data_IF_475307546432
#
_entry.id   IF_475307546432
#
_cell.length_a   1.000
_cell.length_b   1.000
_cell.length_c   1.000
_cell.angle_alpha   90.00
_cell.angle_beta   90.00
_cell.angle_gamma   90.00
#
_symmetry.space_group_name_H-M   'P 1'
#
loop_
_entity.id
_entity.type
_entity.pdbx_description
1 polymer ?
#
# COMPACT_ATOMS: atom_id res chain seq x y z
N UNK A 1 8.20 5.93 -4.32
CA UNK A 1 7.07 5.51 -2.59
C UNK A 1 5.38 5.60 -3.46
N UNK A 2 5.38 4.57 -3.95
CA UNK A 2 3.86 4.62 -4.30
C UNK A 2 2.70 4.15 -3.25
N UNK A 3 3.32 2.59 -2.59
CA UNK A 3 2.56 1.91 -1.83
C UNK A 3 1.66 2.96 -0.27
N UNK A 4 3.43 3.63 0.05
CA UNK A 4 3.35 4.50 0.98
C UNK A 4 2.58 5.70 1.15
N UNK A 5 3.06 6.37 -0.20
CA UNK A 5 2.47 7.96 -0.06
C UNK A 5 1.44 8.19 0.54
N UNK A 6 1.90 9.66 1.21
CA UNK A 6 0.70 10.33 2.16
C UNK A 6 0.43 8.65 3.41
N UNK A 7 0.99 7.83 3.41
CA UNK A 7 0.89 7.25 4.94
C UNK A 7 1.17 7.20 5.78
N UNK A 8 2.15 8.76 6.10
CA UNK A 8 2.93 8.87 7.34
C UNK A 8 3.18 10.40 6.35
N UNK A 9 4.15 11.20 7.35
CA UNK A 9 4.51 12.28 6.83
C UNK A 9 6.06 12.25 6.64
N UNK A 10 6.55 12.65 5.88
CA UNK A 10 7.65 12.82 5.06
C UNK A 10 8.52 13.70 5.13
N UNK A 11 9.70 14.13 5.43
CA UNK A 11 10.51 15.54 5.58
C UNK A 11 11.19 15.84 3.62
N UNK A 12 10.10 16.51 2.84
CA UNK A 12 10.35 16.05 1.68
C UNK A 12 11.75 17.02 1.28
N UNK A 13 12.42 17.57 2.01
CA UNK A 13 13.83 18.49 2.20
C UNK A 13 14.91 17.06 1.61
N UNK A 14 14.61 15.90 2.22
CA UNK A 14 15.48 15.07 2.49
C UNK A 14 15.43 14.30 0.87
N UNK A 15 15.14 14.61 0.05
CA UNK A 15 14.85 14.08 -1.45
C UNK A 15 14.89 14.88 -2.29
N UNK A 16 15.63 14.22 -3.43
CA UNK A 16 15.73 14.82 -4.72
C UNK A 16 14.75 14.62 -5.25
N UNK A 17 13.95 13.73 -5.68
CA UNK A 17 12.58 13.18 -6.37
C UNK A 17 11.52 12.40 -5.49
N UNK A 18 10.71 12.67 -5.37
CA UNK A 18 9.49 11.49 -4.84
C UNK A 18 8.31 11.16 -6.05
N UNK A 19 7.99 10.15 -6.52
CA UNK A 19 7.19 9.87 -6.77
C UNK A 19 6.28 9.12 -6.47
N UNK A 20 4.91 8.60 -7.17
CA UNK A 20 4.06 7.48 -6.58
C UNK A 20 3.00 7.64 -7.83
N UNK A 21 2.88 6.53 -8.23
CA UNK A 21 1.55 6.14 -9.35
C UNK A 21 0.19 6.33 -7.99
N UNK A 22 -0.79 6.86 -8.41
CA UNK A 22 -1.65 6.98 -7.67
C UNK A 22 -2.85 5.61 -7.09
N UNK A 23 -2.81 4.78 -8.40
CA UNK A 23 -3.90 3.02 -7.88
C UNK A 23 -3.63 2.78 -6.41
N UNK A 24 -2.35 3.02 -5.50
CA UNK A 24 -1.54 2.44 -4.26
C UNK A 24 -2.88 2.88 -3.40
N UNK A 25 -2.25 3.76 -2.96
CA UNK A 25 -2.90 5.05 -1.74
C UNK A 25 -4.00 5.71 -2.01
N UNK A 26 -3.78 6.36 -3.46
CA UNK A 26 -4.57 8.09 -3.43
C UNK A 26 -5.25 8.31 -4.62
N UNK A 27 -5.42 7.25 -5.35
CA UNK A 27 -6.70 7.06 -6.48
C UNK A 27 -6.63 6.08 -7.08
N UNK A 28 -7.14 6.34 -8.19
CA UNK A 28 -7.39 5.51 -9.63
C UNK A 28 -5.80 5.25 -10.20
N UNK A 29 -5.91 4.26 -10.90
CA UNK A 29 -4.85 3.95 -12.01
C UNK A 29 -4.31 5.02 -13.20
N UNK A 30 -3.44 5.15 -14.22
CA UNK A 30 -3.26 6.16 -15.11
C UNK A 30 -3.08 7.37 -14.94
N UNK A 31 -2.23 7.99 -13.50
CA UNK A 31 -1.88 8.93 -13.09
C UNK A 31 -0.39 8.91 -11.90
N UNK A 32 0.35 9.86 -12.15
CA UNK A 32 1.38 9.74 -11.63
C UNK A 32 1.99 10.86 -11.03
N UNK A 33 2.04 10.76 -9.67
CA UNK A 33 2.37 12.51 -8.77
C UNK A 33 4.02 11.88 -8.99
N UNK A 34 4.48 13.61 -9.22
CA UNK A 34 5.88 14.07 -8.76
C UNK A 34 6.37 14.65 -8.15
N UNK A 35 7.04 14.74 -7.49
CA UNK A 35 7.57 15.90 -6.22
C UNK A 35 9.29 15.91 -7.10
N UNK A 36 9.54 17.10 -7.60
CA UNK A 36 11.21 17.02 -7.86
C UNK A 36 11.17 18.66 -7.82
N UNK A 37 12.93 18.48 -6.82
CA UNK A 37 13.36 19.53 -6.36
C UNK A 37 13.85 20.64 -7.91
N UNK A 38 13.97 21.50 -7.69
CA UNK A 38 13.73 22.38 -9.03
C UNK A 38 15.64 22.83 -9.39
N UNK A 39 16.98 22.71 -8.90
CA UNK A 39 17.77 22.42 -9.00
C UNK A 39 18.41 21.11 -9.73
N UNK A 40 16.95 20.07 -10.04
CA UNK A 40 17.43 18.89 -10.62
C UNK A 40 16.74 19.07 -11.90
N UNK A 41 16.06 20.06 -12.52
CA UNK A 41 15.15 20.43 -13.78
C UNK A 41 16.35 20.21 -15.21
N UNK A 42 15.99 20.47 -16.11
CA UNK A 42 16.69 20.92 -17.76
C UNK A 42 18.20 19.35 -17.36
N UNK A 43 18.01 18.75 -16.55
CA UNK A 43 19.12 17.58 -17.03
C UNK A 43 19.24 16.27 -17.86
N UNK A 44 17.65 16.21 -18.54
CA UNK A 44 17.12 15.33 -19.10
C UNK A 44 17.93 14.96 -20.54
N UNK A 45 18.44 13.59 -20.69
CA UNK A 45 19.08 13.08 -21.64
C UNK A 45 18.21 13.75 -22.81
N UNK A 46 19.24 13.74 -24.21
CA UNK A 46 18.83 14.10 -25.53
C UNK A 46 17.64 12.92 -25.67
N UNK A 47 17.64 11.67 -25.39
CA UNK A 47 16.92 10.75 -25.90
C UNK A 47 15.35 10.62 -24.87
N UNK A 48 15.14 11.54 -24.21
CA UNK A 48 14.47 11.69 -23.42
C UNK A 48 13.16 12.27 -23.75
N UNK A 49 12.16 11.11 -23.99
CA UNK A 49 10.42 11.44 -24.70
C UNK A 49 10.02 12.64 -24.05
N UNK A 50 9.44 13.81 -24.33
CA UNK A 50 9.42 15.08 -23.88
C UNK A 50 8.09 15.23 -22.66
N UNK A 51 7.28 14.56 -23.31
CA UNK A 51 6.41 13.72 -22.22
C UNK A 51 6.90 12.90 -20.64
N UNK A 52 8.25 12.36 -20.73
CA UNK A 52 8.44 12.26 -19.20
C UNK A 52 9.65 13.23 -18.86
N UNK A 53 10.27 14.62 -19.62
CA UNK A 53 11.21 15.20 -19.22
C UNK A 53 10.40 16.09 -18.01
N UNK A 54 11.09 16.58 -16.55
CA UNK A 54 10.47 17.08 -15.65
C UNK A 54 10.16 18.43 -16.37
N UNK A 55 11.49 19.14 -16.58
CA UNK A 55 11.21 20.83 -17.25
C UNK A 55 10.08 21.16 -17.94
N UNK A 56 10.24 20.24 -19.35
CA UNK A 56 8.80 20.03 -20.15
C UNK A 56 7.10 20.38 -19.04
N UNK A 57 7.21 19.02 -18.64
CA UNK A 57 6.04 19.21 -17.47
C UNK A 57 5.99 20.14 -16.34
N UNK A 58 6.81 20.98 -15.81
CA UNK A 58 6.66 21.84 -15.12
C UNK A 58 6.36 23.37 -15.44
N UNK A 59 7.08 23.63 -16.90
CA UNK A 59 7.13 25.02 -17.18
C UNK A 59 5.40 24.93 -17.90
N UNK A 60 5.21 23.72 -18.12
CA UNK A 60 3.47 23.69 -18.60
C UNK A 60 2.71 23.21 -17.26
N UNK A 61 2.61 23.28 -16.47
CA UNK A 61 2.17 22.83 -14.79
C UNK A 61 1.31 21.45 -15.20
N UNK A 62 2.24 20.64 -16.04
CA UNK A 62 1.29 19.53 -15.78
C UNK A 62 0.64 19.21 -17.06
N UNK A 63 0.21 20.84 -18.16
CA UNK A 63 -0.44 20.55 -19.43
C UNK A 63 0.04 20.79 -20.69
N UNK A 64 1.28 19.87 -20.81
CA UNK A 64 1.90 19.80 -21.85
C UNK A 64 1.30 19.01 -23.08
N UNK A 65 0.82 18.78 -23.15
CA UNK A 65 -0.48 17.78 -23.55
C UNK A 65 -1.56 17.13 -22.55
N UNK A 66 -2.73 16.65 -23.44
CA UNK A 66 -4.08 16.15 -22.64
C UNK A 66 -3.72 15.38 -21.61
N UNK A 67 -4.00 15.63 -20.24
CA UNK A 67 -3.81 15.01 -18.96
C UNK A 67 -4.61 14.20 -18.88
N UNK A 68 -4.40 13.16 -17.66
CA UNK A 68 -5.61 11.80 -17.06
C UNK A 68 -6.55 12.46 -16.76
N UNK A 69 -7.32 13.24 -16.98
CA UNK A 69 -8.65 14.74 -16.23
C UNK A 69 -9.08 13.44 -15.12
N UNK A 70 -9.86 12.70 -15.41
CA UNK A 70 -10.76 11.60 -14.74
C UNK A 70 -9.71 10.95 -13.18
N UNK A 71 -8.65 10.97 -13.49
CA UNK A 71 -7.39 10.05 -12.81
C UNK A 71 -7.07 11.19 -12.03
N UNK A 72 -6.79 12.04 -12.42
CA UNK A 72 -6.81 13.67 -11.80
C UNK A 72 -7.48 14.29 -11.04
N UNK A 73 -8.79 14.28 -11.00
CA UNK A 73 -10.00 14.46 -10.33
C UNK A 73 -10.13 13.59 -9.68
N UNK A 74 -10.34 12.25 -9.49
CA UNK A 74 -10.01 11.06 -8.30
C UNK A 74 -9.10 11.03 -7.38
N UNK A 75 -8.21 11.45 -7.58
CA UNK A 75 -6.38 11.77 -6.88
C UNK A 75 -6.87 13.19 -6.23
N UNK A 76 -6.96 14.24 -6.47
CA UNK A 76 -8.12 15.38 -6.10
C UNK A 76 -9.00 15.25 -5.23
N UNK A 77 -10.31 14.31 -5.50
CA UNK A 77 -11.07 14.28 -3.96
C UNK A 77 -10.50 13.55 -3.32
N UNK A 78 -9.56 12.26 -3.54
CA UNK A 78 -9.30 11.66 -2.31
C UNK A 78 -7.99 12.36 -1.43
N UNK A 79 -6.96 12.91 -1.94
CA UNK A 79 -6.29 14.21 -1.50
C UNK A 79 -6.87 15.14 -0.36
N UNK A 80 -8.27 15.88 -0.75
CA UNK A 80 -9.04 16.73 0.07
C UNK A 80 -9.52 15.65 1.01
N UNK A 81 -9.76 14.75 0.79
CA UNK A 81 -10.48 13.17 1.69
C UNK A 81 -9.64 13.12 3.08
N UNK A 82 -8.10 12.77 2.44
CA UNK A 82 -7.02 12.66 3.51
C UNK A 82 -6.85 14.13 4.17
N UNK A 83 -6.74 15.44 3.60
CA UNK A 83 -6.62 16.90 4.65
C UNK A 83 -7.52 16.89 5.51
N UNK A 84 -8.80 16.42 5.32
CA UNK A 84 -10.21 16.36 6.01
C UNK A 84 -10.14 15.97 7.24
N UNK A 85 -9.14 14.48 6.88
CA UNK A 85 -9.37 13.45 8.11
C UNK A 85 -7.98 13.34 8.49
N UNK A 86 -7.45 15.13 8.95
CA UNK A 86 -6.57 15.14 10.03
C UNK A 86 -4.81 14.88 8.93
N UNK A 87 -5.04 14.97 7.52
CA UNK A 87 -4.11 14.81 7.07
C UNK A 87 -3.05 13.22 7.42
N UNK A 88 -1.60 13.73 7.02
CA UNK A 88 -1.02 12.30 6.77
C UNK A 88 0.19 11.61 8.36
N UNK A 89 -0.83 12.90 9.37
CA UNK A 89 -0.41 12.81 10.25
C UNK A 89 -1.58 11.88 11.24
N UNK A 90 -2.73 11.88 11.31
CA UNK A 90 -3.77 10.82 11.30
C UNK A 90 -3.95 9.47 10.67
N UNK A 91 -2.90 9.78 9.28
CA UNK A 91 -3.10 8.49 8.14
C UNK A 91 -2.02 7.46 8.86
N UNK A 92 -0.94 8.50 9.43
CA UNK A 92 0.18 7.68 10.24
C UNK A 92 -0.32 6.78 11.40
N UNK A 93 -1.23 7.04 12.48
CA UNK A 93 -2.01 7.02 13.92
C UNK A 93 -2.28 5.38 13.18
N UNK A 94 -3.44 5.75 11.90
CA UNK A 94 -4.60 4.90 11.66
C UNK A 94 -3.63 3.72 10.82
N UNK A 95 -2.33 3.52 10.08
CA UNK A 95 -2.19 2.62 10.07
C UNK A 95 -1.29 1.81 10.82
N UNK A 96 -0.71 2.90 11.73
CA UNK A 96 -0.30 1.77 13.08
C UNK A 96 -1.02 0.94 13.36
N UNK A 97 -2.23 1.48 14.08
CA UNK A 97 -3.30 0.73 14.35
C UNK A 97 -3.58 -0.64 13.38
N UNK A 98 -3.85 -0.50 12.00
CA UNK A 98 -4.18 -1.27 11.43
C UNK A 98 -3.28 -2.46 11.57
N UNK A 99 -2.06 -1.96 11.16
CA UNK A 99 -0.65 -3.02 11.07
C UNK A 99 -0.59 -4.08 12.10
N UNK A 100 -0.39 -2.94 13.49
CA UNK A 100 -0.13 -3.85 14.60
C UNK A 100 -1.43 -4.77 15.09
N UNK A 101 -2.60 -4.46 14.68
CA UNK A 101 -3.85 -5.76 14.86
C UNK A 101 -2.93 -6.82 14.26
N UNK A 102 -2.62 -6.63 13.04
CA UNK A 102 -2.36 -7.96 12.27
C UNK A 102 -1.07 -8.78 12.16
N UNK A 103 -0.25 -7.59 12.73
CA UNK A 103 1.34 -8.30 13.56
C UNK A 103 1.16 -8.74 14.30
N UNK A 104 0.03 -8.68 15.14
CA UNK A 104 0.17 -9.39 16.59
C UNK A 104 -0.20 -10.42 16.95
N UNK A 105 -1.42 -10.90 15.62
CA UNK A 105 -1.68 -12.24 15.38
C UNK A 105 -0.74 -13.25 14.63
N UNK A 106 0.25 -12.73 13.80
CA UNK A 106 0.87 -13.24 12.92
C UNK A 106 2.41 -13.62 14.15
N UNK A 107 2.44 -12.47 15.06
CA UNK A 107 3.72 -13.15 16.15
C UNK A 107 3.32 -14.11 17.36
N UNK A 108 1.92 -13.97 17.65
CA UNK A 108 1.76 -14.65 18.61
C UNK A 108 0.84 -15.69 18.16
N UNK A 109 1.12 -16.37 16.75
CA UNK A 109 0.41 -17.82 16.28
C UNK A 109 1.19 -18.77 16.80
N UNK A 110 2.29 -18.58 17.40
CA UNK A 110 3.30 -19.98 17.44
C UNK A 110 3.70 -20.58 16.05
N UNK A 111 3.93 -19.52 15.08
CA UNK A 111 4.70 -20.12 13.85
C UNK A 111 3.59 -20.73 12.83
N UNK A 112 2.22 -20.44 12.88
CA UNK A 112 1.07 -20.37 12.17
C UNK A 112 1.30 -19.74 11.18
N UNK A 113 0.76 -18.74 11.42
CA UNK A 113 0.93 -17.26 10.40
C UNK A 113 2.74 -16.89 10.91
N UNK A 114 3.43 -16.80 9.15
CA UNK A 114 4.90 -16.53 9.10
C UNK A 114 5.02 -15.49 8.26
N UNK A 115 5.71 -14.40 9.21
CA UNK A 115 5.64 -12.56 8.23
C UNK A 115 7.23 -13.20 7.91
N UNK A 116 7.40 -13.55 6.49
CA UNK A 116 8.97 -13.25 6.22
C UNK A 116 10.08 -12.23 6.20
N UNK A 117 9.24 -11.18 6.78
CA UNK A 117 9.80 -9.94 6.69
C UNK A 117 10.70 -9.59 8.56
N UNK A 118 11.87 -9.28 8.53
CA UNK A 118 12.53 -8.66 9.86
C UNK A 118 11.21 -7.47 11.03
N UNK A 119 10.93 -8.09 12.06
CA UNK A 119 10.11 -6.90 12.93
C UNK A 119 9.98 -5.42 12.50
N UNK A 120 11.63 -4.96 12.40
CA UNK A 120 12.25 -3.70 12.27
C UNK A 120 11.80 -3.25 10.82
N UNK A 121 11.65 -4.22 9.83
CA UNK A 121 11.49 -3.70 8.37
C UNK A 121 10.34 -3.76 7.88
N UNK A 122 9.07 -4.49 8.68
CA UNK A 122 8.15 -4.59 8.39
C UNK A 122 7.36 -3.31 7.73
N UNK A 123 6.39 -3.77 6.59
CA UNK A 123 5.74 -2.50 6.23
C UNK A 123 4.46 -2.35 6.79
N UNK A 124 3.91 -1.37 7.26
CA UNK A 124 2.58 -1.05 7.68
C UNK A 124 1.41 -0.61 6.45
N UNK A 125 1.45 -0.83 5.58
CA UNK A 125 0.86 -1.44 4.36
C UNK A 125 0.49 -2.29 3.34
N UNK A 126 1.80 -3.08 3.25
CA UNK A 126 1.76 -4.55 2.76
C UNK A 126 2.31 -5.49 3.55
N UNK A 127 1.36 -6.44 4.22
CA UNK A 127 1.84 -7.25 5.37
C UNK A 127 1.80 -8.85 4.17
N UNK A 128 2.66 -9.30 4.09
CA UNK A 128 2.96 -10.71 3.43
C UNK A 128 3.01 -11.38 4.89
N UNK A 129 2.24 -12.91 4.29
CA UNK A 129 2.37 -13.69 5.11
C UNK A 129 2.68 -15.11 4.70
N UNK A 130 2.86 -15.96 4.89
CA UNK A 130 2.50 -17.63 4.93
C UNK A 130 1.83 -18.31 6.03
N UNK A 131 1.17 -19.42 5.48
CA UNK A 131 0.12 -20.00 6.96
C UNK A 131 0.84 -21.33 7.07
N UNK A 132 1.00 -22.10 8.15
CA UNK A 132 1.09 -23.32 8.52
C UNK A 132 2.75 -23.53 9.34
N UNK A 133 3.56 -22.66 8.37
CA UNK A 133 5.41 -22.35 8.40
C UNK A 133 5.83 -21.54 7.94
N UNK A 134 7.17 -21.35 8.14
CA UNK A 134 8.07 -20.53 7.10
C UNK A 134 7.83 -20.42 5.92
N UNK A 135 7.77 -21.83 5.26
CA UNK A 135 8.05 -21.98 4.21
C UNK A 135 6.53 -22.17 3.12
N UNK A 136 5.39 -21.77 4.07
CA UNK A 136 3.74 -22.06 3.76
C UNK A 136 3.48 -23.45 3.48
N UNK A 137 2.34 -23.64 3.58
CA UNK A 137 1.36 -25.03 2.91
C UNK A 137 0.48 -24.26 2.17
N UNK A 138 0.14 -24.87 0.87
CA UNK A 138 -0.23 -24.29 -0.26
C UNK A 138 -1.61 -24.48 0.07
N UNK A 139 -2.13 -25.76 0.53
CA UNK A 139 -3.58 -26.22 0.78
C UNK A 139 -4.22 -25.24 1.72
N UNK A 140 -3.19 -24.54 3.04
CA UNK A 140 -3.85 -24.13 3.95
C UNK A 140 -4.19 -22.62 3.34
N UNK A 141 -2.71 -22.20 2.83
CA UNK A 141 -3.13 -20.86 2.09
C UNK A 141 -4.55 -20.65 1.05
N UNK A 142 -4.49 -21.93 0.16
CA UNK A 142 -5.63 -21.76 -0.43
C UNK A 142 -7.40 -21.81 0.32
N UNK A 143 -7.36 -23.01 1.27
CA UNK A 143 -8.17 -22.77 1.97
C UNK A 143 -9.00 -21.23 2.84
N UNK A 144 -7.45 -20.96 2.88
CA UNK A 144 -7.12 -19.37 4.26
C UNK A 144 -8.29 -18.69 3.22
N UNK A 145 -8.01 -18.39 1.30
CA UNK A 145 -8.29 -17.52 0.58
C UNK A 145 -9.95 -18.08 0.42
N UNK A 146 -10.39 -18.81 0.29
CA UNK A 146 -11.24 -19.61 -0.69
C UNK A 146 -12.38 -19.21 0.76
N UNK A 147 -12.52 -19.45 1.83
CA UNK A 147 -12.89 -18.78 3.16
C UNK A 147 -13.09 -17.53 3.15
N UNK A 148 -11.75 -16.55 2.90
CA UNK A 148 -11.84 -15.39 3.13
C UNK A 148 -12.54 -14.13 2.13
N UNK A 149 -12.83 -15.43 1.21
CA UNK A 149 -13.65 -14.78 -0.15
C UNK A 149 -14.82 -14.89 0.16
N UNK A 150 -15.57 -15.94 0.85
CA UNK A 150 -17.04 -16.70 1.37
C UNK A 150 -17.55 -15.20 2.45
N UNK A 151 -16.36 -14.48 2.83
CA UNK A 151 -17.08 -13.40 3.81
C UNK A 151 -16.55 -12.21 3.19
N UNK A 152 -16.38 -11.99 1.91
CA UNK A 152 -16.26 -10.84 0.70
C UNK A 152 -15.00 -10.36 1.01
N UNK A 153 -14.08 -11.09 1.99
CA UNK A 153 -12.59 -10.27 1.95
C UNK A 153 -11.50 -10.63 0.59
N UNK A 154 -11.61 -9.53 -0.45
CA UNK A 154 -11.06 -9.61 -1.45
C UNK A 154 -9.36 -9.30 -1.68
N UNK A 155 -8.87 -10.24 -2.56
CA UNK A 155 -7.35 -9.83 -2.96
C UNK A 155 -6.21 -9.62 -2.04
N UNK A 156 -6.74 -10.68 -1.80
CA UNK A 156 -5.83 -11.44 0.16
C UNK A 156 -4.52 -12.13 -0.46
N UNK A 157 -4.70 -12.85 -1.84
CA UNK A 157 -3.46 -13.44 -2.36
C UNK A 157 -2.12 -13.20 -2.94
N UNK A 158 -1.02 -13.34 -2.29
CA UNK A 158 -0.30 -12.93 -2.21
C UNK A 158 0.44 -12.66 -3.71
N UNK A 159 1.25 -11.86 -3.69
CA UNK A 159 2.25 -11.64 -5.45
C UNK A 159 3.00 -13.57 -5.65
N UNK A 160 2.44 -13.49 -6.98
CA UNK A 160 3.15 -14.82 -7.91
C UNK A 160 4.30 -15.08 -7.53
N UNK A 161 5.39 -14.24 -7.41
CA UNK A 161 6.80 -14.51 -7.23
C UNK A 161 6.88 -15.48 -5.67
N UNK A 162 6.15 -14.63 -4.74
CA UNK A 162 6.12 -15.11 -3.60
C UNK A 162 5.41 -15.90 -2.92
N UNK A 163 4.06 -16.22 -3.52
CA UNK A 163 3.10 -16.80 -2.89
C UNK A 163 2.68 -16.60 -1.59
N UNK A 164 1.66 -17.23 -1.01
CA UNK A 164 1.32 -16.59 0.32
C UNK A 164 0.13 -15.64 0.48
N UNK A 165 -0.04 -15.22 1.58
CA UNK A 165 -1.24 -14.44 1.93
C UNK A 165 -0.54 -12.72 1.78
N UNK A 166 -1.82 -11.33 2.10
CA UNK A 166 -0.89 -10.58 1.74
C UNK A 166 -2.03 -9.47 1.69
N UNK A 167 -2.01 -9.12 2.82
CA UNK A 167 -2.76 -7.97 3.75
C UNK A 167 -2.41 -6.22 3.25
N UNK A 168 -3.09 -5.70 2.30
CA UNK A 168 -2.60 -4.47 1.93
C UNK A 168 -3.84 -3.50 2.57
N UNK A 169 -2.99 -2.58 3.76
CA UNK A 169 -3.62 -1.89 4.51
C UNK A 169 -3.54 -0.33 4.11
N UNK A 170 -4.07 -0.21 2.65
CA UNK A 170 -3.75 1.24 2.71
C UNK A 170 -4.54 2.27 3.24
N UNK A 171 -4.76 3.71 2.77
CA UNK A 171 -5.10 5.08 3.67
C UNK A 171 -6.49 4.73 3.55
N UNK A 172 -7.20 4.04 2.66
CA UNK A 172 -8.94 3.71 2.42
C UNK A 172 -9.28 2.61 3.58
N UNK A 173 -8.48 2.02 3.42
CA UNK A 173 -9.22 0.49 4.37
C UNK A 173 -9.09 0.83 5.72
N UNK A 174 -10.37 0.31 6.24
CA UNK A 174 -11.05 1.41 7.58
C UNK A 174 -10.32 0.26 8.94
N UNK A 175 -10.39 0.76 9.80
CA UNK A 175 -10.06 0.00 11.31
C UNK A 175 -11.24 -1.41 11.42
N UNK A 176 -12.54 -0.75 10.67
CA UNK A 176 -13.60 -2.00 10.87
C UNK A 176 -13.33 -3.25 9.78
N UNK A 177 -12.93 -2.99 8.99
CA UNK A 177 -12.34 -3.87 8.16
C UNK A 177 -10.99 -5.15 7.97
N UNK A 178 -9.70 -4.14 8.75
CA UNK A 178 -9.00 -4.74 10.06
C UNK A 178 -9.30 -5.69 10.66
N UNK A 179 -10.24 -4.97 11.45
CA UNK A 179 -11.06 -5.85 12.41
C UNK A 179 -11.84 -7.73 12.48
N UNK A 180 -12.43 -7.21 11.17
CA UNK A 180 -12.74 -8.38 10.69
C UNK A 180 -12.26 -9.39 9.78
N UNK A 181 -11.02 -8.90 9.29
CA UNK A 181 -9.54 -9.89 8.89
C UNK A 181 -8.97 -10.36 10.27
N UNK A 182 -8.80 -9.75 11.36
CA UNK A 182 -8.33 -10.20 12.32
C UNK A 182 -8.99 -11.40 13.28
N UNK A 183 -10.29 -10.98 13.39
CA UNK A 183 -11.25 -12.27 13.92
C UNK A 183 -11.39 -13.32 12.55
N UNK A 184 -10.99 -13.32 11.71
CA UNK A 184 -11.17 -13.91 10.69
C UNK A 184 -10.10 -14.84 10.85
N UNK A 185 -8.56 -14.39 10.60
CA UNK A 185 -7.09 -15.05 11.12
C UNK A 185 -7.38 -15.93 12.46
N UNK A 186 -7.53 -15.20 13.71
CA UNK A 186 -7.91 -15.42 14.68
C UNK A 186 -9.09 -17.07 14.89
N UNK A 187 -10.02 -16.99 13.84
CA UNK A 187 -11.44 -18.08 13.81
C UNK A 187 -10.64 -18.87 12.97
N UNK A 188 -9.72 -18.99 12.01
CA UNK A 188 -8.91 -19.65 11.60
C UNK A 188 -7.68 -20.76 11.85
N UNK A 189 -7.26 -19.72 12.90
CA UNK A 189 -6.08 -20.28 13.66
C UNK A 189 -6.79 -21.88 14.24
N UNK A 190 -7.36 -21.09 15.41
CA UNK A 190 -8.20 -21.86 16.21
C UNK A 190 -8.74 -23.11 15.65
N UNK A 191 -9.62 -23.25 14.27
CA UNK A 191 -9.84 -24.77 13.80
C UNK A 191 -8.79 -25.48 13.36
N UNK A 192 -7.40 -24.64 13.62
CA UNK A 192 -6.43 -25.96 12.78
C UNK A 192 -5.00 -26.23 13.57
N UNK A 193 -5.49 -25.38 15.40
CA UNK A 193 -4.99 -25.84 16.30
C UNK A 193 -5.61 -27.15 17.26
N UNK A 194 -6.61 -27.66 16.52
CA UNK A 194 -7.14 -28.63 17.54
C UNK A 194 -7.04 -30.03 16.39
#
# INVERSE_FOLDING_TARGET
>A
MSSNFLSKPVDVSKFGVIFAGAQKNVGSAGVTVVIVRDDLLGFALRECPSVLEYKVQAGNSSLYNTPPCFSIYVMGLVLEWIKNNGGAAAMEKLSSIKSQMIYEIIDNSQGFYVCPVEPQNRSKMNIPFRIGNAKGDDALEKRFLDKALELNMLSLKGHRSVGGIRASLYNAVTIEDVQKLAAFMKNFLEMHQL
#
